data_IF_681436380992
#
_entry.id   IF_681436380992
#
_cell.length_a   1.000
_cell.length_b   1.000
_cell.length_c   1.000
_cell.angle_alpha   90.00
_cell.angle_beta   90.00
_cell.angle_gamma   90.00
#
_symmetry.space_group_name_H-M   'P 1'
#
loop_
_entity.id
_entity.type
_entity.pdbx_description
1 polymer ?
#
# COMPACT_ATOMS: atom_id res chain seq x y z
N UNK A 1 -23.37 30.70 -13.58
CA UNK A 1 -23.23 29.60 -14.40
C UNK A 1 -22.20 28.72 -13.98
N UNK A 2 -23.11 27.56 -14.36
CA UNK A 2 -22.57 26.02 -13.61
C UNK A 2 -21.81 25.23 -14.59
N UNK A 3 -21.20 24.73 -14.67
CA UNK A 3 -20.11 24.14 -15.63
C UNK A 3 -20.01 22.57 -14.86
N UNK A 4 -20.75 22.09 -14.97
CA UNK A 4 -20.59 20.50 -14.74
C UNK A 4 -20.70 19.75 -16.30
N UNK A 5 -20.28 18.62 -16.09
CA UNK A 5 -20.62 17.35 -17.64
C UNK A 5 -19.39 16.50 -17.61
N UNK A 6 -18.87 15.70 -17.19
CA UNK A 6 -19.47 14.11 -17.32
C UNK A 6 -18.25 13.59 -17.98
N UNK A 7 -18.05 12.23 -18.10
CA UNK A 7 -16.93 11.34 -18.74
C UNK A 7 -17.95 10.71 -19.46
N UNK A 8 -17.55 9.91 -20.62
CA UNK A 8 -18.11 9.23 -21.39
C UNK A 8 -16.80 8.36 -21.83
N UNK A 9 -17.25 6.98 -21.47
CA UNK A 9 -16.80 6.03 -22.45
C UNK A 9 -17.53 5.49 -23.58
N UNK A 10 -17.10 5.39 -24.92
CA UNK A 10 -17.47 4.79 -25.87
C UNK A 10 -17.11 3.83 -26.55
N UNK A 11 -17.21 2.67 -26.60
CA UNK A 11 -16.50 1.36 -27.25
C UNK A 11 -16.74 1.70 -29.09
N UNK A 12 -16.00 1.45 -29.59
CA UNK A 12 -16.39 1.44 -31.42
C UNK A 12 -16.68 -0.29 -31.58
N UNK A 13 -17.85 -0.34 -32.18
CA UNK A 13 -18.38 -1.57 -32.94
C UNK A 13 -18.65 -0.98 -34.17
N UNK A 14 -18.41 -1.67 -35.00
CA UNK A 14 -18.05 -1.60 -36.95
C UNK A 14 -19.19 -1.71 -37.02
N UNK A 15 -19.63 -0.97 -38.21
CA UNK A 15 -20.99 -1.24 -38.74
C UNK A 15 -20.40 -0.51 -40.19
N UNK A 16 -20.30 -1.41 -41.26
CA UNK A 16 -20.36 -0.89 -42.98
C UNK A 16 -21.24 0.23 -43.39
N UNK A 17 -20.81 0.85 -44.14
CA UNK A 17 -22.26 1.56 -45.18
C UNK A 17 -21.31 2.84 -46.00
N UNK A 18 -21.34 2.45 -47.10
CA UNK A 18 -20.55 3.74 -48.13
C UNK A 18 -21.46 4.64 -48.02
N UNK A 19 -20.57 6.09 -47.89
CA UNK A 19 -20.87 6.87 -48.97
C UNK A 19 -19.81 8.40 -48.66
N UNK A 20 -19.85 8.56 -49.97
CA UNK A 20 -18.41 9.71 -50.32
C UNK A 20 -18.47 11.08 -49.30
N UNK A 21 -17.35 11.30 -48.92
CA UNK A 21 -17.39 12.51 -48.07
C UNK A 21 -16.49 13.50 -49.33
N UNK A 22 -17.06 14.82 -49.73
CA UNK A 22 -16.03 16.03 -50.62
C UNK A 22 -15.19 16.19 -50.10
N UNK A 23 -14.35 16.38 -50.93
CA UNK A 23 -12.73 17.16 -50.55
C UNK A 23 -12.62 18.56 -49.46
N UNK A 24 -12.76 18.04 -48.71
CA UNK A 24 -12.16 18.88 -46.77
C UNK A 24 -11.43 17.84 -46.13
N UNK A 25 -11.14 16.72 -46.62
CA UNK A 25 -10.56 15.54 -45.82
C UNK A 25 -9.25 15.56 -46.29
N UNK A 26 -8.43 15.80 -47.68
CA UNK A 26 -7.37 15.44 -48.07
C UNK A 26 -6.54 16.82 -47.27
N UNK A 27 -6.81 18.01 -46.92
CA UNK A 27 -5.68 18.95 -46.58
C UNK A 27 -5.21 18.50 -45.27
N UNK A 28 -6.26 18.39 -44.56
CA UNK A 28 -6.43 17.84 -42.90
C UNK A 28 -5.41 16.48 -42.83
N UNK A 29 -5.18 16.19 -43.64
CA UNK A 29 -4.21 14.56 -44.02
C UNK A 29 -2.96 15.02 -44.03
N UNK A 30 -2.70 16.07 -44.86
CA UNK A 30 -1.01 16.08 -45.00
C UNK A 30 -0.37 17.48 -44.00
N UNK A 31 -1.32 17.67 -43.22
CA UNK A 31 -0.56 18.74 -41.92
C UNK A 31 -0.52 17.48 -40.54
N UNK A 32 -1.40 16.52 -41.07
CA UNK A 32 -1.02 15.35 -39.96
C UNK A 32 0.32 14.46 -40.10
N UNK A 33 0.75 14.12 -41.41
CA UNK A 33 2.16 13.13 -41.71
C UNK A 33 2.80 14.22 -41.72
N UNK A 34 3.04 15.18 -41.23
CA UNK A 34 5.00 16.02 -40.89
C UNK A 34 4.68 16.60 -39.89
N UNK A 35 3.55 16.45 -38.22
CA UNK A 35 4.02 16.65 -37.24
C UNK A 35 5.32 16.01 -36.80
N UNK A 36 6.21 15.95 -36.04
CA UNK A 36 7.10 15.73 -35.37
C UNK A 36 5.84 14.55 -34.28
N UNK A 37 6.25 12.77 -34.32
CA UNK A 37 5.92 12.62 -32.98
C UNK A 37 6.39 13.06 -31.76
N UNK A 38 4.80 13.49 -31.45
CA UNK A 38 4.90 13.93 -30.12
C UNK A 38 4.89 12.94 -28.95
N UNK A 39 6.39 12.85 -28.89
CA UNK A 39 7.09 11.91 -28.22
C UNK A 39 5.86 12.63 -26.65
N UNK A 40 4.97 11.71 -26.35
CA UNK A 40 4.62 11.73 -24.88
C UNK A 40 5.62 12.10 -23.71
N UNK A 41 5.54 13.30 -23.33
CA UNK A 41 6.27 13.49 -22.68
C UNK A 41 5.57 12.51 -21.67
N UNK A 42 6.53 11.32 -21.29
CA UNK A 42 6.14 10.43 -20.10
C UNK A 42 5.91 11.72 -18.55
N UNK A 43 5.15 10.62 -17.89
CA UNK A 43 4.28 11.39 -16.95
C UNK A 43 5.65 11.15 -15.77
N UNK A 44 7.21 11.15 -16.02
CA UNK A 44 7.97 11.01 -15.10
C UNK A 44 8.35 12.03 -13.85
N UNK A 45 6.47 12.37 -13.40
CA UNK A 45 7.00 12.22 -12.00
C UNK A 45 6.78 12.31 -10.96
N UNK A 46 7.42 10.73 -10.88
CA UNK A 46 7.80 9.65 -9.91
C UNK A 46 8.54 8.90 -10.52
N UNK A 47 9.74 8.56 -10.11
CA UNK A 47 10.85 7.79 -10.26
C UNK A 47 10.14 6.17 -9.80
N UNK A 48 10.43 5.09 -10.86
CA UNK A 48 9.99 3.94 -10.77
C UNK A 48 11.13 2.81 -10.71
N UNK A 49 11.93 1.91 -10.02
CA UNK A 49 12.68 1.17 -10.06
C UNK A 49 12.06 -0.55 -10.70
N UNK A 50 12.25 -0.49 -11.75
CA UNK A 50 11.62 -1.80 -12.24
C UNK A 50 12.45 -2.53 -12.57
N UNK A 51 13.94 -2.36 -13.35
CA UNK A 51 14.65 -3.12 -13.05
C UNK A 51 15.33 -4.05 -11.57
N UNK A 52 15.81 -5.20 -11.71
CA UNK A 52 16.08 -5.86 -10.44
C UNK A 52 17.78 -6.04 -10.79
N UNK A 53 18.68 -5.30 -10.36
CA UNK A 53 20.01 -5.96 -10.02
C UNK A 53 20.22 -7.57 -9.83
N UNK A 54 21.64 -8.18 -9.94
CA UNK A 54 21.61 -9.37 -8.89
C UNK A 54 21.90 -9.67 -8.29
N UNK A 55 21.59 -10.36 -7.31
CA UNK A 55 21.27 -10.72 -5.70
C UNK A 55 20.57 -9.33 -5.16
N UNK A 56 19.82 -9.07 -5.73
CA UNK A 56 19.31 -7.78 -5.02
C UNK A 56 17.51 -8.50 -5.24
N UNK A 57 16.58 -7.64 -4.71
CA UNK A 57 15.14 -7.73 -3.91
C UNK A 57 14.37 -6.35 -4.70
N UNK A 58 13.38 -5.98 -5.39
CA UNK A 58 12.21 -5.15 -5.34
C UNK A 58 11.09 -4.99 -4.49
N UNK A 59 11.59 -3.76 -3.43
CA UNK A 59 10.59 -4.01 -2.20
C UNK A 59 10.44 -2.38 -1.75
N UNK A 60 9.07 -2.10 -0.93
CA UNK A 60 8.05 -1.45 -1.71
C UNK A 60 8.10 -0.12 0.25
N UNK A 61 8.75 0.89 -0.27
CA UNK A 61 8.49 2.16 1.14
C UNK A 61 7.75 2.73 1.28
N UNK A 62 6.90 2.90 1.92
CA UNK A 62 5.61 3.50 2.31
C UNK A 62 5.78 5.13 2.65
N UNK A 63 5.85 6.22 1.52
CA UNK A 63 5.85 7.86 2.20
C UNK A 63 5.46 8.78 0.84
N UNK A 64 6.19 9.88 1.37
CA UNK A 64 5.45 11.38 0.25
C UNK A 64 6.48 12.03 0.24
N UNK A 65 6.64 12.55 -1.18
CA UNK A 65 7.39 13.64 -1.65
C UNK A 65 7.20 14.94 -1.26
N UNK A 66 7.41 16.03 -1.05
CA UNK A 66 7.25 17.39 -0.83
C UNK A 66 7.36 17.84 -2.20
N UNK A 67 6.25 19.12 -2.45
CA UNK A 67 6.45 19.54 -3.59
C UNK A 67 7.55 21.38 -3.11
N UNK A 68 8.71 21.32 -3.22
CA UNK A 68 9.25 22.58 -2.68
C UNK A 68 10.07 23.36 -3.63
N UNK A 69 10.34 22.95 -5.33
CA UNK A 69 11.52 23.38 -5.79
C UNK A 69 11.49 25.16 -6.30
N UNK A 70 10.58 25.61 -6.25
CA UNK A 70 10.67 26.64 -6.31
C UNK A 70 10.99 27.45 -5.14
N UNK A 71 11.15 26.86 -3.92
CA UNK A 71 11.58 27.73 -2.42
C UNK A 71 13.06 27.49 -2.50
N UNK A 72 13.19 26.12 -3.06
CA UNK A 72 14.62 25.22 -2.80
C UNK A 72 15.56 26.21 -3.72
N UNK A 73 14.92 26.73 -4.85
CA UNK A 73 15.74 27.08 -5.92
C UNK A 73 16.33 28.51 -5.78
N UNK A 74 15.28 29.22 -5.27
CA UNK A 74 15.14 30.30 -4.14
C UNK A 74 16.52 30.49 -3.15
N UNK A 75 16.28 29.57 -2.31
CA UNK A 75 17.55 29.53 -0.90
C UNK A 75 18.11 28.92 -1.94
N UNK A 76 19.13 28.18 -2.32
CA UNK A 76 20.01 27.75 -3.08
C UNK A 76 20.93 28.92 -3.27
N UNK A 77 20.25 29.67 -4.31
CA UNK A 77 20.11 31.27 -5.21
C UNK A 77 20.76 31.98 -4.16
N UNK A 78 19.89 32.06 -3.38
CA UNK A 78 20.24 33.61 -2.30
C UNK A 78 22.20 33.23 -1.45
N UNK A 79 22.07 31.58 -1.33
CA UNK A 79 22.89 31.10 -0.39
C UNK A 79 24.50 31.38 -1.86
N UNK A 80 24.36 30.90 -2.62
CA UNK A 80 25.32 31.50 -4.03
C UNK A 80 25.53 32.83 -4.28
N UNK A 81 24.38 33.72 -4.09
CA UNK A 81 24.58 35.43 -3.97
C UNK A 81 25.49 35.42 -2.69
N UNK A 82 25.34 35.51 -1.77
CA UNK A 82 25.64 35.84 -0.27
C UNK A 82 27.01 35.29 -0.60
N UNK A 83 27.46 33.85 -1.01
CA UNK A 83 28.82 33.89 -0.91
C UNK A 83 29.87 34.60 -1.50
N UNK A 84 29.35 34.79 -2.86
CA UNK A 84 29.90 35.80 -3.98
C UNK A 84 30.08 37.08 -3.43
N UNK A 85 28.95 37.81 -2.71
CA UNK A 85 29.09 39.02 -2.23
C UNK A 85 30.24 39.30 -0.82
N UNK A 86 30.29 38.20 -0.34
CA UNK A 86 30.88 38.09 0.70
C UNK A 86 32.56 37.86 0.68
N UNK A 87 33.01 37.35 -0.61
CA UNK A 87 34.15 37.06 -1.25
C UNK A 87 34.86 35.94 -0.33
N UNK A 88 34.04 34.58 -0.37
CA UNK A 88 34.25 33.49 0.51
C UNK A 88 35.06 32.97 -0.46
N UNK A 89 36.25 31.59 0.07
CA UNK A 89 37.04 30.60 -0.77
C UNK A 89 36.14 30.59 -2.08
N UNK A 90 36.89 30.60 -3.16
CA UNK A 90 36.22 29.86 -4.33
C UNK A 90 36.21 28.20 -4.28
N UNK A 91 35.10 27.30 -4.05
CA UNK A 91 36.17 25.85 -3.68
C UNK A 91 36.58 25.59 -5.79
N UNK A 92 36.79 26.38 -6.21
CA UNK A 92 37.16 25.78 -7.81
C UNK A 92 38.85 26.28 -7.14
N UNK A 93 39.21 27.16 -7.09
CA UNK A 93 40.58 27.81 -6.76
C UNK A 93 41.04 27.83 -5.68
N UNK A 94 41.84 27.04 -4.93
CA UNK A 94 42.32 27.33 -2.97
C UNK A 94 42.71 28.90 -2.97
N UNK A 95 43.54 29.79 -4.10
CA UNK A 95 44.20 30.82 -4.09
C UNK A 95 43.25 32.29 -4.30
N UNK A 96 42.05 32.24 -4.65
CA UNK A 96 40.82 33.11 -5.40
C UNK A 96 39.71 32.90 -3.90
N UNK A 97 38.88 34.14 -4.09
CA UNK A 97 37.81 34.68 -3.11
C UNK A 97 36.71 34.78 -4.79
N UNK A 98 35.72 34.01 -4.20
CA UNK A 98 34.58 34.10 -5.13
C UNK A 98 34.23 35.83 -4.97
N UNK A 99 33.51 36.61 -6.41
CA UNK A 99 33.29 37.38 -6.61
C UNK A 99 31.93 37.69 -7.21
N UNK A 100 31.38 38.61 -7.16
CA UNK A 100 30.15 39.23 -8.21
C UNK A 100 29.89 39.41 -8.94
N UNK A 101 31.11 38.52 -10.05
CA UNK A 101 31.03 38.28 -11.14
C UNK A 101 30.98 36.79 -11.70
N UNK A 102 31.32 35.71 -10.44
CA UNK A 102 31.33 34.59 -10.20
C UNK A 102 29.69 34.21 -9.86
N UNK A 103 28.71 34.75 -9.87
CA UNK A 103 27.40 35.03 -9.39
C UNK A 103 26.48 34.38 -10.82
N UNK A 104 26.65 32.82 -10.86
CA UNK A 104 25.53 32.44 -11.80
C UNK A 104 24.31 31.56 -10.91
N UNK A 105 23.23 32.27 -11.38
CA UNK A 105 22.10 31.51 -10.57
C UNK A 105 21.60 30.06 -10.79
N UNK A 106 21.80 29.01 -10.32
CA UNK A 106 21.72 27.66 -10.76
C UNK A 106 20.60 27.39 -10.99
N UNK A 107 19.84 26.50 -11.98
CA UNK A 107 18.75 26.34 -12.47
C UNK A 107 18.25 24.77 -12.25
N UNK A 108 16.96 24.36 -12.32
CA UNK A 108 16.16 23.49 -11.40
C UNK A 108 16.12 22.78 -12.89
N UNK A 109 16.68 20.78 -12.81
CA UNK A 109 16.49 20.12 -13.97
C UNK A 109 15.42 18.99 -13.25
N UNK A 110 14.36 18.65 -13.87
CA UNK A 110 13.70 17.30 -13.73
C UNK A 110 14.13 16.18 -13.92
N UNK A 111 15.46 16.02 -14.61
CA UNK A 111 16.25 14.86 -14.30
C UNK A 111 16.89 14.61 -13.36
N UNK A 112 17.15 15.94 -12.76
CA UNK A 112 17.85 15.62 -11.24
C UNK A 112 17.30 15.62 -10.31
N UNK A 113 15.76 16.30 -10.21
CA UNK A 113 15.00 16.11 -9.50
C UNK A 113 14.56 14.23 -9.63
N UNK A 114 14.55 13.52 -10.61
CA UNK A 114 14.07 11.99 -11.23
C UNK A 114 15.15 11.65 -9.89
N UNK A 115 16.45 11.69 -10.05
CA UNK A 115 17.67 11.12 -9.23
C UNK A 115 17.48 11.73 -8.07
N UNK A 116 17.27 12.71 -7.25
CA UNK A 116 16.92 12.83 -6.27
C UNK A 116 15.56 12.40 -5.33
N UNK A 117 14.72 12.01 -5.98
CA UNK A 117 13.55 11.56 -5.68
C UNK A 117 14.13 9.78 -5.18
N UNK A 118 14.23 9.43 -6.30
CA UNK A 118 15.10 7.64 -5.63
C UNK A 118 16.13 8.00 -4.62
N UNK A 119 16.86 8.58 -4.76
CA UNK A 119 18.01 8.60 -3.50
C UNK A 119 17.36 9.33 -2.73
N UNK A 120 17.04 10.22 -2.43
CA UNK A 120 15.73 10.53 -0.93
C UNK A 120 15.39 9.23 -0.43
N UNK A 121 14.45 8.76 -1.21
CA UNK A 121 13.70 7.43 -0.53
C UNK A 121 14.99 6.22 -0.07
N UNK A 122 15.71 5.69 -0.52
CA UNK A 122 16.72 4.60 -0.17
C UNK A 122 17.07 5.75 0.68
N UNK A 123 17.72 6.77 1.11
CA UNK A 123 18.50 6.96 1.34
C UNK A 123 18.20 7.62 2.82
N UNK A 124 16.47 7.25 2.94
CA UNK A 124 15.36 7.35 3.84
C UNK A 124 15.89 6.31 5.22
N UNK A 125 15.96 5.07 4.31
CA UNK A 125 16.06 3.93 5.14
C UNK A 125 18.07 3.04 4.90
N UNK A 126 18.62 3.84 4.28
CA UNK A 126 20.14 3.88 4.19
C UNK A 126 20.89 4.83 3.81
N UNK A 127 21.25 5.66 5.56
CA UNK A 127 21.72 6.77 5.28
C UNK A 127 23.66 6.93 4.92
N UNK A 128 23.58 6.32 3.79
CA UNK A 128 24.66 6.73 3.04
C UNK A 128 24.97 7.48 1.61
N UNK A 129 25.64 7.46 1.43
CA UNK A 129 26.02 7.55 -0.23
C UNK A 129 25.77 6.45 -1.29
N UNK A 130 25.88 5.35 -0.93
CA UNK A 130 26.23 4.14 -1.25
C UNK A 130 24.56 3.91 -1.42
N UNK A 131 24.10 3.20 -2.74
CA UNK A 131 22.62 2.91 -2.47
C UNK A 131 22.68 1.61 -1.99
N UNK A 132 21.15 1.03 -1.24
CA UNK A 132 20.47 0.28 -1.02
C UNK A 132 21.06 -1.37 -1.87
N UNK A 133 21.16 -1.42 -3.08
CA UNK A 133 21.80 -2.46 -3.80
C UNK A 133 22.92 -2.61 -3.90
N UNK A 134 24.07 -1.95 -3.17
CA UNK A 134 25.39 -1.42 -3.10
C UNK A 134 25.98 -1.25 -4.01
N UNK A 135 25.57 -0.40 -4.98
CA UNK A 135 26.11 0.67 -5.98
C UNK A 135 26.30 1.99 -5.66
N UNK A 136 27.40 2.58 -6.33
CA UNK A 136 27.23 4.29 -5.64
C UNK A 136 26.25 5.03 -6.24
N UNK A 137 25.81 6.33 -5.49
CA UNK A 137 24.90 6.95 -5.87
C UNK A 137 24.61 7.52 -7.29
N UNK A 138 25.78 7.57 -7.86
CA UNK A 138 26.38 7.92 -8.91
C UNK A 138 25.90 6.76 -9.97
N UNK A 139 25.44 6.02 -9.82
CA UNK A 139 25.15 4.89 -10.92
C UNK A 139 24.30 4.64 -11.58
N UNK A 140 22.78 5.70 -11.42
CA UNK A 140 21.98 6.02 -11.56
C UNK A 140 21.70 7.29 -12.46
N UNK A 141 21.05 7.27 -13.21
CA UNK A 141 20.26 7.81 -14.31
C UNK A 141 19.39 8.64 -14.60
N UNK A 142 18.84 9.57 -14.86
CA UNK A 142 17.06 9.78 -15.56
C UNK A 142 16.90 9.19 -16.94
N UNK A 143 15.95 9.05 -16.96
CA UNK A 143 15.42 8.67 -17.98
C UNK A 143 15.56 8.92 -19.69
N UNK A 144 16.38 10.41 -19.47
CA UNK A 144 17.17 10.86 -20.54
C UNK A 144 18.10 10.41 -20.54
N UNK A 145 18.64 9.35 -19.49
CA UNK A 145 20.15 9.70 -19.21
C UNK A 145 20.82 10.55 -18.71
N UNK A 146 20.60 11.47 -17.90
CA UNK A 146 20.99 12.53 -17.62
C UNK A 146 22.01 11.83 -16.25
N UNK A 147 22.98 12.20 -15.87
CA UNK A 147 23.63 11.92 -14.62
C UNK A 147 23.69 13.15 -13.75
N UNK A 148 24.10 12.55 -12.42
CA UNK A 148 24.27 13.42 -11.08
C UNK A 148 26.26 13.75 -10.96
N UNK A 149 26.37 14.89 -10.45
CA UNK A 149 28.12 14.98 -10.90
C UNK A 149 28.22 15.34 -9.06
N UNK A 150 27.16 15.57 -8.11
CA UNK A 150 26.98 15.91 -7.00
C UNK A 150 26.04 15.75 -5.85
N UNK A 151 26.28 14.76 -4.89
CA UNK A 151 25.08 14.32 -4.27
C UNK A 151 25.43 14.94 -2.87
N UNK A 152 24.34 15.30 -2.13
CA UNK A 152 24.28 15.78 -0.64
C UNK A 152 22.72 15.33 -0.40
N UNK A 153 23.20 14.75 1.25
CA UNK A 153 22.09 14.50 1.58
C UNK A 153 21.80 15.21 2.91
N UNK A 154 20.77 15.38 3.68
CA UNK A 154 20.14 15.66 4.63
C UNK A 154 18.62 14.74 5.30
N UNK A 155 18.94 14.67 6.97
CA UNK A 155 18.23 14.05 7.35
C UNK A 155 17.60 14.60 9.15
N UNK A 156 16.65 14.82 9.07
CA UNK A 156 16.02 15.88 10.26
C UNK A 156 14.78 15.18 10.65
N UNK A 157 13.78 16.02 11.03
CA UNK A 157 12.43 15.64 11.42
C UNK A 157 11.54 16.74 10.99
N UNK A 158 11.82 17.70 10.23
CA UNK A 158 10.81 19.13 10.06
C UNK A 158 10.24 18.22 9.03
N UNK A 159 8.83 18.84 8.69
CA UNK A 159 7.86 18.73 7.28
C UNK A 159 7.88 19.51 6.20
N UNK A 160 9.28 20.21 5.92
CA UNK A 160 9.90 20.92 4.39
C UNK A 160 11.33 20.61 4.18
N UNK A 161 11.41 21.16 2.89
CA UNK A 161 12.72 20.70 2.46
C UNK A 161 13.80 21.55 2.50
N UNK A 162 13.28 23.16 3.44
CA UNK A 162 14.39 24.63 3.20
C UNK A 162 15.12 23.60 4.60
N UNK A 163 14.37 23.30 5.82
CA UNK A 163 15.47 22.76 6.66
C UNK A 163 16.53 22.30 5.97
N UNK A 164 17.00 20.82 5.26
CA UNK A 164 17.99 20.47 4.32
C UNK A 164 18.73 21.06 4.16
N UNK A 165 17.92 22.09 2.98
CA UNK A 165 18.97 23.05 2.48
C UNK A 165 19.84 24.00 3.54
N UNK A 166 19.08 24.03 4.66
CA UNK A 166 19.86 25.20 6.16
C UNK A 166 21.53 23.88 6.39
N UNK A 167 20.15 22.89 6.78
CA UNK A 167 21.55 21.90 7.25
C UNK A 167 23.00 21.67 6.52
N UNK A 168 22.81 22.14 5.19
CA UNK A 168 24.04 21.83 4.29
C UNK A 168 24.25 23.07 4.40
N UNK A 169 23.76 24.35 4.71
CA UNK A 169 24.12 25.96 5.12
C UNK A 169 24.86 26.00 6.05
N UNK A 170 24.86 24.86 6.89
CA UNK A 170 25.59 25.12 8.50
C UNK A 170 26.58 24.83 8.44
N UNK A 171 27.56 24.01 7.37
CA UNK A 171 28.94 24.00 6.84
C UNK A 171 29.70 25.11 6.72
N UNK A 172 29.17 26.54 6.19
CA UNK A 172 29.56 27.49 5.83
C UNK A 172 30.40 28.12 7.27
N UNK A 173 30.48 27.53 7.81
CA UNK A 173 31.42 28.37 9.06
C UNK A 173 32.57 27.77 8.86
N UNK A 174 32.84 26.45 8.38
CA UNK A 174 33.92 25.67 8.49
C UNK A 174 34.48 25.78 7.53
N UNK A 175 33.87 26.17 6.58
CA UNK A 175 34.68 26.23 5.14
C UNK A 175 34.95 27.99 5.17
N UNK A 176 34.45 28.82 5.59
CA UNK A 176 34.62 30.03 6.12
C UNK A 176 36.01 30.86 6.98
N UNK A 177 36.25 29.47 7.87
CA UNK A 177 37.57 29.57 8.89
C UNK A 177 38.67 28.83 8.64
N UNK A 178 38.53 27.81 7.39
CA UNK A 178 39.24 26.48 6.84
C UNK A 178 39.15 25.83 8.39
N UNK A 179 38.47 25.33 8.82
CA UNK A 179 38.61 24.61 10.69
C UNK A 179 39.34 23.53 10.07
N UNK A 180 38.93 22.71 9.00
CA UNK A 180 39.37 20.90 8.80
C UNK A 180 37.90 20.33 8.57
N UNK A 181 37.11 21.04 9.17
CA UNK A 181 35.56 20.51 9.30
C UNK A 181 34.87 20.14 7.77
N UNK A 182 33.47 19.11 7.78
CA UNK A 182 32.88 18.78 6.41
C UNK A 182 32.69 20.07 5.54
N UNK A 183 32.69 20.12 4.66
CA UNK A 183 31.91 21.03 3.94
C UNK A 183 31.40 21.18 2.37
N UNK A 184 31.46 19.92 2.15
CA UNK A 184 30.90 19.18 0.94
C UNK A 184 29.86 19.60 0.47
N UNK A 185 29.12 19.86 1.52
CA UNK A 185 27.51 20.47 1.00
C UNK A 185 27.05 21.69 0.74
N UNK A 186 27.63 22.53 1.64
CA UNK A 186 27.95 23.96 1.70
C UNK A 186 29.00 24.58 0.20
N UNK A 187 29.97 23.63 -0.24
CA UNK A 187 30.76 24.00 -1.37
C UNK A 187 30.18 23.42 -2.11
N UNK A 188 29.34 22.61 -2.87
CA UNK A 188 28.32 22.19 -3.53
C UNK A 188 27.15 23.38 -4.23
N UNK A 189 26.79 24.00 -2.83
CA UNK A 189 25.76 24.63 -3.46
C UNK A 189 26.75 26.06 -3.85
N UNK A 190 27.70 26.44 -3.65
CA UNK A 190 28.35 27.61 -3.67
C UNK A 190 29.37 27.44 -5.41
N UNK A 191 29.71 26.09 -5.44
CA UNK A 191 30.49 25.81 -6.85
C UNK A 191 29.66 26.46 -8.00
N UNK A 192 30.35 27.85 -8.53
CA UNK A 192 29.88 28.37 -9.80
C UNK A 192 29.87 27.07 -10.88
N UNK A 193 30.30 25.99 -10.88
CA UNK A 193 30.91 25.17 -11.90
C UNK A 193 29.40 24.32 -12.05
N UNK A 194 28.23 24.66 -10.74
CA UNK A 194 26.99 23.83 -10.86
C UNK A 194 26.35 24.59 -11.39
N UNK A 195 25.58 24.13 -12.66
CA UNK A 195 24.34 24.95 -13.51
C UNK A 195 23.30 24.45 -13.20
N UNK A 196 23.51 23.48 -12.82
CA UNK A 196 21.36 22.45 -12.57
C UNK A 196 21.79 22.15 -11.25
N UNK A 197 20.61 21.63 -10.61
CA UNK A 197 20.34 21.11 -9.31
C UNK A 197 19.17 20.57 -9.16
N UNK A 198 18.56 19.54 -8.77
CA UNK A 198 17.35 18.58 -8.53
C UNK A 198 17.50 17.99 -7.33
N UNK A 199 16.52 18.99 -6.70
CA UNK A 199 16.13 17.97 -4.92
C UNK A 199 14.84 17.51 -4.97
N UNK A 200 14.96 16.59 -4.06
CA UNK A 200 13.71 15.92 -3.05
C UNK A 200 13.77 15.44 -1.96
N UNK A 201 12.67 15.69 -1.70
CA UNK A 201 12.35 15.57 -0.02
C UNK A 201 11.20 14.81 0.09
N UNK A 202 11.70 12.95 0.89
CA UNK A 202 10.60 11.64 1.10
C UNK A 202 10.47 11.99 2.64
N UNK A 203 9.55 11.80 2.33
CA UNK A 203 8.54 11.90 4.01
C UNK A 203 8.57 10.02 4.26
N UNK A 204 9.58 9.67 5.31
CA UNK A 204 8.88 8.57 5.68
C UNK A 204 9.11 8.24 7.54
N UNK A 205 7.40 8.01 7.17
CA UNK A 205 7.26 8.11 9.30
C UNK A 205 7.82 6.89 9.91
N UNK A 206 8.22 5.95 9.48
CA UNK A 206 8.66 4.79 10.07
C UNK A 206 9.81 4.65 9.98
N UNK A 207 10.99 5.86 9.38
CA UNK A 207 12.55 5.51 9.33
C UNK A 207 12.77 6.45 10.57
N UNK A 208 14.26 6.33 11.07
CA UNK A 208 15.08 6.80 12.18
C UNK A 208 14.69 8.79 12.21
N UNK A 209 15.07 8.96 11.00
CA UNK A 209 14.76 10.46 10.14
C UNK A 209 13.33 10.34 9.78
N UNK A 210 12.31 11.25 10.05
CA UNK A 210 10.77 11.68 9.14
C UNK A 210 11.67 11.82 7.68
N UNK A 211 12.52 12.76 7.32
CA UNK A 211 12.63 13.70 6.26
C UNK A 211 14.43 13.72 6.02
N UNK A 212 13.87 12.99 4.70
CA UNK A 212 15.10 13.00 4.07
C UNK A 212 15.13 14.06 2.79
N UNK A 213 16.25 14.50 2.93
CA UNK A 213 16.59 15.59 1.65
C UNK A 213 17.96 14.68 0.75
N UNK A 214 17.45 14.74 -0.70
CA UNK A 214 18.32 14.95 -1.63
C UNK A 214 18.60 15.85 -2.54
N UNK A 215 19.83 16.21 -2.75
CA UNK A 215 20.00 17.25 -3.43
C UNK A 215 21.42 17.01 -4.79
N UNK A 216 20.68 17.01 -6.22
CA UNK A 216 21.77 16.43 -7.21
C UNK A 216 22.39 17.75 -8.08
N UNK A 217 23.73 17.76 -8.28
CA UNK A 217 24.27 18.97 -8.84
C UNK A 217 24.95 18.31 -10.08
N UNK A 218 24.66 19.36 -11.14
CA UNK A 218 25.19 19.25 -12.38
C UNK A 218 26.28 20.68 -12.80
N UNK A 219 27.47 20.06 -13.57
CA UNK A 219 27.79 20.96 -14.73
C UNK A 219 27.27 20.98 -15.90
N UNK A 220 26.77 20.36 -16.28
CA UNK A 220 25.97 19.99 -17.72
C UNK A 220 25.06 21.58 -18.08
N UNK A 221 25.41 21.47 -19.12
CA UNK A 221 24.57 22.32 -19.99
C UNK A 221 23.29 21.99 -20.79
N UNK A 222 22.30 22.99 -20.51
CA UNK A 222 21.22 22.40 -21.62
C UNK A 222 19.87 21.55 -20.96
N UNK A 223 20.29 20.70 -19.81
CA UNK A 223 19.61 19.91 -19.26
C UNK A 223 17.85 20.74 -19.22
N UNK A 224 16.88 20.03 -18.87
CA UNK A 224 15.46 20.41 -18.99
C UNK A 224 15.53 21.45 -17.54
N UNK A 225 14.58 22.16 -17.31
CA UNK A 225 13.82 23.28 -16.70
C UNK A 225 12.84 22.85 -15.91
N UNK A 226 12.05 21.20 -16.06
CA UNK A 226 10.69 21.22 -15.67
C UNK A 226 10.92 20.90 -13.98
N UNK A 227 9.72 20.91 -13.23
CA UNK A 227 9.31 20.72 -11.74
C UNK A 227 8.63 19.25 -11.24
N UNK A 228 8.62 18.47 -10.64
CA UNK A 228 7.57 17.42 -10.41
C UNK A 228 6.77 17.73 -9.38
N UNK A 229 5.45 17.41 -9.01
CA UNK A 229 4.57 17.44 -8.67
C UNK A 229 5.00 17.00 -6.85
N UNK A 230 3.37 17.43 -5.71
CA UNK A 230 3.95 16.95 -4.56
C UNK A 230 3.06 15.04 -5.10
N UNK A 231 3.68 14.46 -3.95
CA UNK A 231 2.96 12.68 -3.97
C UNK A 231 3.06 12.75 -2.62
N UNK A 232 1.55 12.40 -2.61
CA UNK A 232 1.18 11.75 -0.86
C UNK A 232 0.74 10.80 -0.98
N UNK A 233 1.29 9.48 0.10
CA UNK A 233 1.31 8.40 0.87
C UNK A 233 1.24 7.34 -0.80
N UNK A 234 2.36 7.45 -0.94
CA UNK A 234 3.07 6.22 -2.62
C UNK A 234 3.96 5.30 -2.06
N UNK A 235 3.63 4.61 -1.99
CA UNK A 235 5.14 2.94 -2.00
C UNK A 235 6.27 3.39 -3.43
N UNK A 236 7.46 3.62 -3.00
CA UNK A 236 8.51 4.04 -3.56
C UNK A 236 8.75 2.83 -3.36
N UNK A 237 9.17 2.09 -4.64
CA UNK A 237 10.08 0.62 -4.99
C UNK A 237 11.51 1.02 -4.92
N UNK A 238 12.12 0.47 -4.50
CA UNK A 238 13.40 0.41 -4.13
C UNK A 238 14.26 -1.05 -4.12
N UNK A 239 15.82 -1.04 -4.86
CA UNK A 239 15.73 -2.29 -4.63
C UNK A 239 17.09 -2.33 -3.56
N UNK A 240 16.81 -3.49 -2.94
CA UNK A 240 17.78 -4.12 -1.72
C UNK A 240 18.88 -5.08 -2.26
N UNK A 241 19.96 -5.50 -1.65
CA UNK A 241 20.50 -6.48 -1.70
C UNK A 241 19.93 -7.71 -0.70
N UNK A 242 19.64 -8.57 -1.41
CA UNK A 242 19.19 -9.80 -0.66
C UNK A 242 19.60 -10.08 0.99
N UNK A 243 21.08 -9.86 1.21
CA UNK A 243 21.63 -10.45 2.28
C UNK A 243 21.26 -9.15 3.57
N UNK A 244 20.75 -7.94 3.13
CA UNK A 244 20.08 -7.35 4.09
C UNK A 244 18.76 -7.43 4.62
N UNK A 245 17.78 -8.33 4.03
CA UNK A 245 16.94 -8.41 3.95
C UNK A 245 16.08 -9.78 4.58
N UNK A 246 15.21 -9.68 5.69
CA UNK A 246 14.73 -10.85 6.25
C UNK A 246 13.32 -10.70 6.08
N UNK A 247 12.66 -12.13 5.57
CA UNK A 247 11.13 -12.33 5.03
C UNK A 247 10.18 -12.39 6.26
N UNK A 248 9.56 -12.20 6.78
CA UNK A 248 8.45 -12.02 7.66
C UNK A 248 7.19 -12.42 7.19
N UNK A 249 6.45 -13.61 7.67
CA UNK A 249 4.84 -13.83 7.86
C UNK A 249 4.75 -13.80 8.98
N UNK A 250 3.07 -12.56 9.06
CA UNK A 250 2.39 -12.53 10.62
C UNK A 250 1.94 -14.08 10.78
N UNK A 251 1.65 -14.55 12.07
CA UNK A 251 1.16 -15.22 12.54
C UNK A 251 -0.36 -15.12 12.27
N UNK A 252 -0.82 -15.99 12.03
CA UNK A 252 -2.48 -16.15 11.86
C UNK A 252 -2.97 -15.82 13.71
N UNK A 253 -3.61 -14.68 13.80
CA UNK A 253 -3.91 -14.32 15.49
C UNK A 253 -4.81 -15.34 15.67
N UNK A 254 -6.52 -15.31 14.85
CA UNK A 254 -7.30 -16.14 15.18
C UNK A 254 -7.40 -17.46 14.63
N UNK A 255 -8.19 -17.97 14.86
CA UNK A 255 -8.61 -19.37 14.40
C UNK A 255 -10.10 -18.86 12.85
N UNK A 256 -9.85 -19.53 12.05
CA UNK A 256 -10.42 -19.10 10.50
C UNK A 256 -11.95 -20.34 10.61
N UNK A 257 -12.75 -19.23 10.62
CA UNK A 257 -14.30 -20.01 10.05
C UNK A 257 -14.42 -20.47 8.75
N UNK A 258 -15.11 -21.77 8.72
CA UNK A 258 -15.15 -22.02 7.23
C UNK A 258 -16.00 -21.29 6.47
N UNK A 259 -16.31 -20.77 5.14
CA UNK A 259 -16.00 -19.66 3.96
C UNK A 259 -15.75 -18.18 4.72
N UNK A 260 -14.89 -18.03 5.88
CA UNK A 260 -13.99 -17.05 5.89
C UNK A 260 -12.92 -16.77 5.21
N UNK A 261 -12.64 -15.59 4.84
CA UNK A 261 -11.39 -15.27 4.56
C UNK A 261 -10.74 -14.40 5.62
N UNK A 262 -9.20 -14.35 5.32
CA UNK A 262 -8.20 -13.37 6.43
C UNK A 262 -6.80 -13.32 5.29
N UNK A 263 -6.42 -12.23 4.88
CA UNK A 263 -5.39 -11.91 4.10
C UNK A 263 -4.16 -12.05 5.08
N UNK A 264 -3.29 -12.85 4.77
CA UNK A 264 -1.90 -13.26 4.83
C UNK A 264 -1.21 -12.04 4.56
N UNK A 265 -0.39 -11.81 5.43
CA UNK A 265 0.66 -10.57 5.40
C UNK A 265 2.01 -11.22 5.99
N UNK A 266 2.61 -10.76 4.32
CA UNK A 266 4.58 -11.45 4.40
C UNK A 266 5.13 -9.57 3.88
N UNK A 267 5.58 -9.90 4.40
CA UNK A 267 6.60 -8.42 4.11
C UNK A 267 8.09 -8.69 4.67
N UNK A 268 8.95 -7.56 3.87
CA UNK A 268 10.61 -7.44 4.01
C UNK A 268 10.90 -6.97 5.77
N UNK A 269 11.59 -7.32 6.22
CA UNK A 269 12.58 -6.51 7.10
C UNK A 269 13.17 -6.61 6.77
N UNK A 270 13.86 -5.26 6.52
CA UNK A 270 15.52 -4.82 6.21
C UNK A 270 15.99 -3.61 7.09
N UNK A 271 17.11 -4.10 6.73
CA UNK A 271 18.16 -3.22 7.83
C UNK A 271 18.85 -2.52 7.26
N UNK A 272 18.91 -1.39 7.10
CA UNK A 272 19.85 -0.33 5.98
C UNK A 272 21.09 -0.32 7.14
N UNK A 273 22.15 0.54 6.69
CA UNK A 273 23.48 0.78 6.87
C UNK A 273 23.14 2.07 7.22
N UNK A 274 24.42 2.80 7.69
CA UNK A 274 24.47 4.21 8.23
C UNK A 274 24.72 4.16 9.45
N UNK A 275 25.19 5.83 10.47
CA UNK A 275 26.01 5.36 11.37
C UNK A 275 24.77 6.10 12.09
N UNK A 276 23.84 7.03 12.34
CA UNK A 276 22.80 7.25 12.95
C UNK A 276 21.87 6.01 12.56
N UNK A 277 21.78 4.84 11.51
CA UNK A 277 20.87 3.97 11.46
C UNK A 277 20.25 2.81 12.76
N UNK A 278 19.29 2.98 13.34
CA UNK A 278 18.99 2.27 14.31
C UNK A 278 17.44 0.87 14.02
N UNK A 279 16.71 1.29 13.15
CA UNK A 279 15.55 0.97 12.82
C UNK A 279 15.95 -0.34 12.19
N UNK A 280 14.77 -1.08 12.25
CA UNK A 280 14.57 -2.33 10.95
C UNK A 280 13.10 -1.68 10.37
N UNK A 281 13.40 -1.79 9.19
CA UNK A 281 12.06 -1.30 8.03
C UNK A 281 11.03 -2.08 7.73
N UNK A 282 10.11 -2.08 7.60
CA UNK A 282 9.23 -3.01 7.38
C UNK A 282 8.38 -2.44 6.13
N UNK A 283 8.80 -3.44 5.24
CA UNK A 283 9.08 -3.01 3.43
C UNK A 283 8.28 -3.90 2.65
N UNK A 284 7.57 -3.31 1.92
CA UNK A 284 6.72 -4.57 0.76
C UNK A 284 7.46 -5.15 0.17
N UNK A 285 7.24 -6.37 -0.12
CA UNK A 285 7.81 -7.11 -1.43
C UNK A 285 7.03 -6.40 -2.57
N UNK A 286 7.32 -6.07 -3.72
CA UNK A 286 7.26 -5.68 -5.34
C UNK A 286 7.33 -6.52 -6.29
N UNK A 287 8.33 -7.60 -5.95
CA UNK A 287 8.39 -8.75 -6.93
C UNK A 287 7.24 -10.05 -6.39
N UNK A 288 7.01 -10.45 -7.35
CA UNK A 288 5.98 -11.45 -7.27
C UNK A 288 6.30 -12.33 -6.15
N UNK A 289 4.98 -12.77 -5.20
CA UNK A 289 5.14 -13.26 -4.05
C UNK A 289 4.16 -14.37 -4.80
N UNK A 290 4.75 -15.94 -4.63
CA UNK A 290 4.39 -17.25 -4.85
C UNK A 290 3.14 -17.75 -3.38
N UNK A 291 2.20 -18.24 -3.35
CA UNK A 291 1.66 -18.20 -2.41
C UNK A 291 0.95 -19.70 -2.49
N UNK A 292 1.17 -20.62 -1.52
CA UNK A 292 0.51 -22.17 -1.57
C UNK A 292 0.55 -22.27 0.03
N UNK A 293 -0.62 -23.60 -0.14
CA UNK A 293 -1.29 -24.32 0.75
C UNK A 293 -0.49 -25.98 0.81
N UNK A 294 -0.57 -26.49 2.33
CA UNK A 294 -0.21 -27.86 2.26
C UNK A 294 -1.20 -28.45 2.43
N UNK A 295 -2.29 -28.23 2.28
CA UNK A 295 -4.14 -28.46 2.29
C UNK A 295 -5.08 -27.64 1.87
N UNK A 296 -5.25 -27.15 0.76
CA UNK A 296 -6.04 -26.28 0.09
C UNK A 296 -7.60 -26.66 0.30
N UNK A 297 -7.74 -28.14 0.89
CA UNK A 297 -9.33 -29.01 1.10
C UNK A 297 -9.73 -28.32 2.47
N UNK A 298 -8.45 -27.76 3.33
CA UNK A 298 -8.79 -27.13 4.62
C UNK A 298 -8.69 -25.76 4.83
N UNK A 299 -7.78 -25.12 3.79
CA UNK A 299 -7.41 -23.92 3.96
C UNK A 299 -6.50 -23.18 2.47
N UNK A 300 -7.63 -22.71 1.50
CA UNK A 300 -7.20 -22.54 0.06
C UNK A 300 -6.10 -21.09 0.77
N UNK A 301 -5.45 -20.88 -0.23
CA UNK A 301 -4.34 -19.32 -0.91
C UNK A 301 -4.72 -19.14 -1.97
N UNK A 302 -5.14 -17.82 -2.40
CA UNK A 302 -5.22 -17.41 -3.92
C UNK A 302 -3.98 -16.31 -3.86
N UNK A 303 -3.99 -16.24 -5.46
CA UNK A 303 -2.06 -15.26 -5.88
C UNK A 303 -2.52 -13.71 -5.05
N UNK A 304 -3.29 -13.64 -4.66
CA UNK A 304 -2.83 -12.31 -3.47
C UNK A 304 -2.68 -12.34 -2.35
N UNK A 305 -2.47 -13.93 -1.70
CA UNK A 305 -2.35 -14.25 -0.59
C UNK A 305 -3.55 -14.03 0.29
N UNK A 306 -4.95 -14.02 0.11
CA UNK A 306 -6.27 -14.52 0.45
C UNK A 306 -6.67 -15.88 0.59
N UNK A 307 -6.44 -16.11 2.20
CA UNK A 307 -6.59 -17.48 2.52
C UNK A 307 -8.19 -17.16 2.71
N UNK A 308 -8.55 -18.91 2.58
CA UNK A 308 -10.12 -18.87 2.44
C UNK A 308 -9.96 -20.28 3.36
N UNK A 309 -10.93 -20.25 4.14
CA UNK A 309 -11.52 -21.67 5.38
C UNK A 309 -12.29 -22.04 4.03
N UNK A 310 -11.91 -23.82 3.89
CA UNK A 310 -12.75 -24.74 3.28
C UNK A 310 -13.46 -25.42 4.57
N UNK A 311 -12.54 -26.32 5.14
CA UNK A 311 -13.16 -27.07 6.05
C UNK A 311 -12.25 -27.39 7.57
N UNK A 312 -12.96 -28.23 8.49
CA UNK A 312 -12.03 -28.17 9.70
C UNK A 312 -10.85 -28.80 9.63
N UNK A 313 -9.84 -28.12 9.91
CA UNK A 313 -8.23 -28.60 10.09
C UNK A 313 -7.54 -27.69 10.75
N UNK A 314 -6.32 -28.22 9.89
CA UNK A 314 -4.64 -27.06 10.03
C UNK A 314 -3.95 -27.19 8.66
N UNK A 315 -3.80 -26.43 7.98
CA UNK A 315 -3.28 -26.04 6.80
C UNK A 315 -1.65 -25.27 7.35
N UNK A 316 -0.51 -25.38 6.13
CA UNK A 316 0.83 -24.41 6.43
C UNK A 316 0.25 -23.64 5.05
N UNK A 317 0.60 -22.34 5.26
CA UNK A 317 0.60 -21.51 3.85
C UNK A 317 1.84 -20.99 3.96
N UNK A 318 2.35 -20.83 2.83
CA UNK A 318 3.97 -20.68 2.40
C UNK A 318 3.34 -19.14 1.64
N UNK A 319 4.69 -18.57 1.49
CA UNK A 319 4.81 -17.23 0.74
C UNK A 319 5.84 -17.19 0.51
N UNK A 320 6.40 -17.23 -0.50
CA UNK A 320 8.05 -17.12 -1.46
C UNK A 320 8.16 -16.14 -2.42
N UNK A 321 9.24 -15.09 -2.33
CA UNK A 321 9.22 -13.84 -3.23
C UNK A 321 10.75 -14.30 -3.65
N UNK A 322 11.40 -14.90 -4.32
CA UNK A 322 12.78 -15.32 -5.11
C UNK A 322 13.43 -16.07 -4.34
N UNK A 323 14.32 -15.65 -3.37
CA UNK A 323 14.83 -16.39 -2.15
C UNK A 323 14.41 -16.34 -1.01
N UNK A 324 13.37 -16.00 -0.90
CA UNK A 324 12.90 -15.09 0.26
C UNK A 324 11.49 -16.49 0.62
N UNK A 325 11.23 -17.11 1.67
CA UNK A 325 10.50 -17.63 2.02
C UNK A 325 9.86 -17.74 2.96
N UNK A 326 8.61 -17.62 3.74
CA UNK A 326 7.98 -17.72 5.27
C UNK A 326 6.46 -18.74 5.18
N UNK A 327 6.62 -19.04 6.33
CA UNK A 327 5.36 -20.45 6.32
C UNK A 327 4.31 -20.01 7.66
N UNK A 328 3.38 -19.97 7.64
CA UNK A 328 2.44 -20.03 8.93
C UNK A 328 1.37 -20.84 8.76
N UNK A 329 0.95 -21.80 10.32
CA UNK A 329 0.08 -22.41 10.32
C UNK A 329 -1.04 -21.76 10.29
N UNK A 330 -2.63 -22.09 9.29
CA UNK A 330 -3.83 -21.36 10.07
C UNK A 330 -4.15 -22.64 10.58
N UNK A 331 -5.39 -22.43 11.74
CA UNK A 331 -6.39 -23.43 12.02
C UNK A 331 -7.94 -23.12 11.62
N UNK A 332 -8.82 -24.17 10.36
CA UNK A 332 -9.33 -24.02 10.38
C UNK A 332 -10.56 -24.04 11.36
N UNK A 333 -11.88 -23.54 11.33
CA UNK A 333 -12.42 -24.29 12.83
C UNK A 333 -14.12 -24.52 11.15
N UNK A 334 -14.74 -26.17 11.30
CA UNK A 334 -15.84 -25.98 10.92
C UNK A 334 -17.03 -24.96 11.19
N UNK A 335 -18.27 -25.11 10.13
CA UNK A 335 -19.02 -24.09 10.72
C UNK A 335 -19.58 -24.80 11.94
N UNK A 336 -20.05 -23.16 13.55
CA UNK A 336 -20.65 -23.73 14.21
C UNK A 336 -21.75 -24.43 13.56
N UNK A 337 -21.80 -25.74 14.06
CA UNK A 337 -23.12 -26.28 13.73
C UNK A 337 -23.81 -25.83 15.01
N UNK A 338 -25.05 -24.85 14.77
CA UNK A 338 -25.86 -24.18 15.85
C UNK A 338 -26.61 -25.14 16.07
N UNK A 339 -26.47 -25.36 17.26
CA UNK A 339 -27.32 -26.83 18.20
C UNK A 339 -28.31 -25.91 18.91
N UNK A 340 -29.96 -26.88 18.44
CA UNK A 340 -31.00 -26.08 19.67
C UNK A 340 -30.42 -26.51 21.20
N UNK A 341 -30.24 -25.17 21.78
CA UNK A 341 -29.77 -25.44 23.20
C UNK A 341 -31.25 -25.62 24.35
N UNK A 342 -32.37 -25.17 24.15
CA UNK A 342 -33.45 -25.35 24.26
C UNK A 342 -34.87 -25.42 23.84
N UNK A 343 -35.97 -25.90 24.55
CA UNK A 343 -37.39 -25.59 23.53
C UNK A 343 -37.99 -25.01 24.49
N UNK A 344 -38.77 -24.03 24.36
CA UNK A 344 -39.59 -23.26 25.61
C UNK A 344 -41.04 -22.75 24.79
N UNK A 345 -42.05 -22.72 26.21
CA UNK A 345 -43.15 -22.41 25.49
C UNK A 345 -44.23 -23.77 25.17
N UNK A 346 -43.94 -24.74 26.05
CA UNK A 346 -44.49 -26.05 26.09
C UNK A 346 -45.38 -26.21 27.35
N UNK A 347 -46.40 -25.98 27.53
CA UNK A 347 -46.68 -26.71 29.38
C UNK A 347 -46.46 -27.86 29.97
N UNK A 348 -46.87 -28.22 30.96
CA UNK A 348 -46.77 -29.88 31.28
C UNK A 348 -47.90 -30.20 31.17
N UNK A 349 -48.99 -29.76 31.25
CA UNK A 349 -50.64 -30.31 31.24
C UNK A 349 -51.29 -29.19 30.68
N UNK A 350 -51.87 -29.27 29.87
CA UNK A 350 -53.35 -28.99 29.20
C UNK A 350 -54.51 -29.46 29.64
N UNK A 351 -56.01 -29.05 29.68
CA UNK A 351 -56.86 -29.76 29.79
C UNK A 351 -57.96 -28.79 28.39
N UNK A 352 -58.66 -29.15 27.77
CA UNK A 352 -59.40 -28.97 27.08
C UNK A 352 -61.47 -29.53 26.79
N UNK A 353 -62.22 -28.40 26.27
CA UNK A 353 -63.48 -29.60 25.88
C UNK A 353 -63.64 -29.90 24.80
N UNK A 354 -63.74 -31.24 24.54
CA UNK A 354 -64.06 -31.74 23.22
C UNK A 354 -64.38 -30.76 22.67
N UNK A 355 -63.82 -30.90 21.19
CA UNK A 355 -64.06 -30.18 19.51
C UNK A 355 -63.46 -28.67 19.80
N UNK A 356 -62.65 -28.58 20.93
CA UNK A 356 -61.80 -27.16 20.85
C UNK A 356 -60.33 -27.24 20.61
N UNK A 357 -59.55 -26.46 20.16
CA UNK A 357 -58.20 -26.20 19.02
C UNK A 357 -57.12 -25.49 19.98
N UNK A 358 -55.95 -25.67 20.35
CA UNK A 358 -55.19 -25.01 20.98
C UNK A 358 -54.05 -25.09 20.85
N UNK A 359 -53.29 -24.06 20.20
CA UNK A 359 -52.14 -23.58 19.87
C UNK A 359 -50.76 -23.78 20.81
N UNK A 360 -50.02 -24.69 20.61
CA UNK A 360 -48.74 -24.88 21.25
C UNK A 360 -47.83 -23.97 20.72
N UNK A 361 -47.48 -22.46 21.58
CA UNK A 361 -46.61 -21.42 21.63
C UNK A 361 -45.10 -21.82 21.29
N UNK A 362 -44.96 -23.16 20.99
CA UNK A 362 -43.69 -24.21 21.26
C UNK A 362 -42.59 -23.01 20.54
N UNK A 363 -41.31 -22.63 21.31
CA UNK A 363 -39.90 -22.21 20.51
C UNK A 363 -38.79 -22.55 20.91
N UNK A 364 -37.87 -23.28 19.66
CA UNK A 364 -36.41 -23.51 19.67
C UNK A 364 -35.65 -22.31 19.62
N UNK A 365 -34.58 -22.43 20.64
CA UNK A 365 -33.21 -21.23 20.90
C UNK A 365 -32.07 -22.00 20.27
N UNK A 366 -31.12 -20.96 19.59
CA UNK A 366 -31.36 -20.26 18.29
C UNK A 366 -32.60 -20.43 17.92
N UNK A 367 -33.25 -19.34 17.52
CA UNK A 367 -34.56 -19.53 16.14
C UNK A 367 -34.08 -20.37 15.11
N UNK A 368 -35.00 -20.77 14.34
CA UNK A 368 -34.14 -20.94 12.98
C UNK A 368 -33.18 -22.05 12.92
N UNK A 369 -32.87 -22.87 13.70
CA UNK A 369 -31.83 -23.88 13.76
C UNK A 369 -32.41 -25.59 13.88
N UNK A 370 -33.11 -25.50 14.10
CA UNK A 370 -34.38 -27.01 13.67
C UNK A 370 -35.62 -26.72 13.65
N UNK A 371 -36.03 -27.56 12.47
CA UNK A 371 -37.60 -27.49 12.51
C UNK A 371 -38.20 -27.93 13.87
N UNK A 372 -39.52 -27.64 14.40
CA UNK A 372 -40.13 -28.27 15.29
C UNK A 372 -40.81 -29.66 14.50
N UNK A 373 -41.03 -30.65 14.98
CA UNK A 373 -41.82 -31.39 14.81
C UNK A 373 -42.68 -31.80 16.12
N UNK A 374 -43.97 -32.35 15.72
CA UNK A 374 -45.03 -32.83 16.63
C UNK A 374 -46.01 -33.87 16.63
N UNK A 375 -45.92 -35.03 17.78
CA UNK A 375 -46.28 -36.25 17.59
C UNK A 375 -47.67 -35.92 18.78
N UNK A 376 -48.81 -37.12 18.28
CA UNK A 376 -49.69 -37.40 19.63
C UNK A 376 -49.67 -38.98 19.81
N UNK A 377 -49.04 -39.10 21.25
CA UNK A 377 -49.61 -40.58 21.39
C UNK A 377 -50.74 -41.16 21.12
N UNK A 378 -51.96 -40.60 21.33
CA UNK A 378 -53.11 -40.95 21.15
C UNK A 378 -54.34 -39.92 20.22
N UNK A 379 -54.02 -39.88 18.58
CA UNK A 379 -54.63 -39.16 17.57
C UNK A 379 -56.37 -39.46 18.05
N UNK A 380 -57.12 -40.49 18.42
CA UNK A 380 -58.45 -40.22 18.51
C UNK A 380 -58.90 -39.50 19.73
N UNK A 381 -57.97 -39.40 20.95
CA UNK A 381 -58.41 -38.41 21.91
C UNK A 381 -57.92 -36.58 21.86
N UNK A 382 -56.47 -36.54 21.29
CA UNK A 382 -56.11 -35.62 20.91
C UNK A 382 -55.50 -35.64 19.57
N UNK A 383 -55.37 -34.78 18.36
CA UNK A 383 -54.65 -34.78 16.74
C UNK A 383 -53.67 -33.86 17.33
N UNK A 384 -52.65 -34.00 16.94
CA UNK A 384 -51.64 -31.83 16.24
C UNK A 384 -51.02 -32.02 14.77
N UNK A 385 -51.48 -30.85 14.93
CA UNK A 385 -51.15 -30.86 13.37
C UNK A 385 -49.42 -30.41 13.00
N UNK A 386 -48.64 -30.15 11.86
CA UNK A 386 -47.28 -30.33 11.73
C UNK A 386 -46.69 -28.42 12.28
N UNK A 387 -48.06 -27.44 12.16
CA UNK A 387 -48.08 -26.12 12.78
C UNK A 387 -48.06 -25.99 14.60
N UNK A 388 -48.41 -27.23 15.16
CA UNK A 388 -48.20 -27.14 16.67
C UNK A 388 -49.92 -27.19 17.16
N UNK A 389 -50.98 -27.02 16.34
CA UNK A 389 -52.59 -27.07 16.59
C UNK A 389 -52.95 -28.81 16.94
N UNK A 390 -53.55 -28.30 18.23
CA UNK A 390 -54.06 -29.60 18.90
C UNK A 390 -55.39 -29.47 18.75
N UNK A 391 -56.41 -31.11 18.20
CA UNK A 391 -57.50 -30.74 17.89
C UNK A 391 -58.01 -31.64 19.50
N UNK A 392 -58.74 -31.40 20.10
CA UNK A 392 -59.74 -32.37 21.42
C UNK A 392 -60.79 -33.03 20.55
N UNK A 393 -60.88 -34.23 20.60
CA UNK A 393 -61.87 -35.24 19.65
C UNK A 393 -62.79 -36.02 20.67
N UNK A 394 -62.04 -36.51 21.81
CA UNK A 394 -62.75 -38.05 22.86
C UNK A 394 -62.01 -37.72 24.07
N UNK A 395 -63.09 -37.67 24.74
CA UNK A 395 -62.74 -37.34 26.30
C UNK A 395 -61.42 -38.53 26.54
N UNK A 396 -60.67 -37.80 27.29
CA UNK A 396 -59.35 -38.94 28.04
C UNK A 396 -58.43 -38.26 27.95
N UNK A 397 -56.99 -39.06 27.95
CA UNK A 397 -55.81 -38.46 28.31
C UNK A 397 -54.94 -38.51 26.96
N UNK A 398 -54.32 -37.67 26.24
CA UNK A 398 -52.73 -38.11 25.59
C UNK A 398 -51.88 -37.16 25.31
N UNK A 399 -50.99 -37.43 24.84
CA UNK A 399 -49.43 -36.74 25.37
C UNK A 399 -48.81 -35.92 24.25
N UNK A 400 -48.85 -35.17 23.92
CA UNK A 400 -47.97 -34.50 22.54
C UNK A 400 -46.53 -34.12 22.82
N UNK A 401 -45.99 -34.77 22.04
CA UNK A 401 -44.25 -34.91 22.05
C UNK A 401 -43.89 -33.78 21.12
N UNK A 402 -42.54 -32.65 21.27
CA UNK A 402 -42.37 -31.40 20.57
C UNK A 402 -41.06 -32.45 20.19
N UNK A 403 -40.31 -32.11 19.40
CA UNK A 403 -39.02 -32.17 19.05
C UNK A 403 -38.26 -31.20 18.08
N UNK A 404 -37.04 -31.07 18.40
CA UNK A 404 -36.60 -29.57 17.66
C UNK A 404 -34.75 -30.24 17.95
N UNK A 405 -34.13 -31.02 16.82
CA UNK A 405 -32.74 -31.46 16.47
C UNK A 405 -32.93 -32.84 17.91
N UNK A 406 -31.95 -33.01 18.92
CA UNK A 406 -32.44 -33.79 19.79
C UNK A 406 -32.62 -33.04 20.76
N UNK A 407 -33.48 -32.36 21.19
CA UNK A 407 -34.12 -32.70 22.83
C UNK A 407 -35.71 -32.69 21.92
N UNK A 408 -36.13 -32.51 23.36
CA UNK A 408 -37.84 -33.36 23.35
C UNK A 408 -38.23 -32.69 24.85
N UNK A 409 -39.86 -32.27 24.33
CA UNK A 409 -40.26 -31.80 25.75
C UNK A 409 -41.96 -32.44 25.49
N UNK A 410 -42.49 -32.56 26.20
CA UNK A 410 -44.40 -33.30 26.25
C UNK A 410 -44.92 -32.30 27.02
N UNK A 411 -46.57 -32.21 25.94
CA UNK A 411 -47.42 -32.06 27.30
C UNK A 411 -48.58 -32.65 27.02
N UNK A 412 -49.05 -32.95 28.11
CA UNK A 412 -50.38 -34.22 29.01
C UNK A 412 -51.31 -33.48 28.30
N UNK A 413 -52.49 -33.80 27.63
CA UNK A 413 -53.62 -33.08 26.89
C UNK A 413 -54.76 -34.05 27.60
N UNK A 414 -55.27 -33.41 28.91
CA UNK A 414 -56.92 -33.73 29.00
C UNK A 414 -58.11 -33.53 28.30
N UNK A 415 -58.63 -34.51 27.53
CA UNK A 415 -59.77 -33.99 26.98
C UNK A 415 -61.46 -33.94 27.71
N UNK A 416 -62.19 -33.28 28.51
CA UNK A 416 -62.80 -33.44 29.26
C UNK A 416 -64.66 -33.21 28.26
#
# INVERSE_FOLDING_TARGET
>A
MKRKWIALVLSVSVLAGTEAVPAFASEMQQEISEMPAVETLQDHTLAETDSVEENCVLVGLKGSYLASADAALKRINEIRKEACKQGVQDPRDPNRKLTMSDYVPVKWSSDLEYIARVRAAEASVYMDHQRPNGTMCFSQASPNGVESWGEVLAWNNSNDMITGIDQWYGEKQDWVKQTGGVTGHYTSMINPNNLYVGLATFICPDADFKNTTSGEFSFETGLDEGQAKAVKNKVQKIQVQNQDVKAYMEPFKEKLASSKTVQAKFYANYRGSGFYQSRTHKLSFEDTVEWSSSNPKVAAVDEKGVVTGVSAGTAKITAKCGVFEESRTIRVTGDAKVRVKKITGVPKKKTLKKGKKWSIKAKATPKNVAKLTYKSSDKKVASVNGKGVVKAKKNGKATITIKAGSLKKTCKITVK
#
